data_IF_263977773079
#
_entry.id   IF_263977773079
#
_cell.length_a   1.000
_cell.length_b   1.000
_cell.length_c   1.000
_cell.angle_alpha   90.00
_cell.angle_beta   90.00
_cell.angle_gamma   90.00
#
_symmetry.space_group_name_H-M   'P 1'
#
loop_
_entity.id
_entity.type
_entity.pdbx_description
1 polymer ?
#
# COMPACT_ATOMS: atom_id res chain seq x y z
N UNK A 1 -32.39 7.60 13.81
CA UNK A 1 -31.08 7.61 14.05
C UNK A 1 -30.20 6.88 13.11
N UNK A 2 -29.51 7.38 12.29
CA UNK A 2 -28.38 6.84 11.14
C UNK A 2 -27.29 6.95 12.36
N UNK A 3 -26.88 5.70 12.91
CA UNK A 3 -25.63 5.21 13.38
C UNK A 3 -24.56 5.81 12.31
N UNK A 4 -23.81 6.90 12.59
CA UNK A 4 -22.63 7.09 12.39
C UNK A 4 -21.31 5.92 12.26
N UNK A 5 -20.98 5.23 11.24
CA UNK A 5 -19.92 4.16 11.32
C UNK A 5 -18.89 4.52 11.40
N UNK A 6 -17.42 4.42 11.54
CA UNK A 6 -16.15 4.95 11.68
C UNK A 6 -16.01 4.10 10.29
N UNK A 7 -15.01 4.61 9.76
CA UNK A 7 -14.33 3.73 8.26
C UNK A 7 -12.67 4.10 8.71
N UNK A 8 -12.57 2.84 8.30
CA UNK A 8 -11.42 2.05 8.77
C UNK A 8 -10.56 1.75 7.71
N UNK A 9 -9.02 2.72 7.39
CA UNK A 9 -8.09 2.15 6.53
C UNK A 9 -6.80 1.28 7.18
N UNK A 10 -6.01 0.97 6.08
CA UNK A 10 -4.85 0.31 6.50
C UNK A 10 -3.59 0.82 5.61
N UNK A 11 -2.58 1.74 6.30
CA UNK A 11 -1.69 2.26 5.22
C UNK A 11 -0.66 1.01 5.26
N UNK A 12 -0.14 0.95 4.46
CA UNK A 12 0.81 -0.29 4.79
C UNK A 12 2.41 0.65 4.08
N UNK A 13 3.25 0.42 4.77
CA UNK A 13 4.69 0.79 4.85
C UNK A 13 5.81 -0.57 5.25
N UNK A 14 6.49 -1.06 4.47
CA UNK A 14 7.57 -1.89 5.12
C UNK A 14 8.86 -1.35 4.95
N UNK A 15 9.64 -1.59 6.54
CA UNK A 15 9.32 -2.66 7.24
C UNK A 15 8.39 -1.89 8.56
N UNK A 16 8.00 -0.46 8.15
CA UNK A 16 6.84 -0.02 9.19
C UNK A 16 7.28 1.52 9.12
N UNK A 17 6.36 2.11 9.47
CA UNK A 17 6.53 3.83 9.35
C UNK A 17 7.52 4.75 10.45
N UNK A 18 7.84 3.47 11.53
CA UNK A 18 8.68 4.11 12.27
C UNK A 18 10.18 4.48 12.07
N UNK A 19 10.77 5.42 11.79
CA UNK A 19 12.38 5.25 10.66
C UNK A 19 13.40 4.42 11.28
N UNK A 20 12.97 3.66 12.89
CA UNK A 20 13.77 3.20 13.20
C UNK A 20 12.99 0.92 13.18
N UNK A 21 12.39 1.32 12.55
CA UNK A 21 10.87 -0.12 12.64
C UNK A 21 11.58 -0.92 12.03
N UNK A 22 12.65 -1.11 10.89
CA UNK A 22 13.37 -2.09 10.11
C UNK A 22 14.76 -2.70 11.04
N UNK A 23 15.06 -2.25 12.40
CA UNK A 23 15.75 -2.64 13.38
C UNK A 23 15.19 -3.46 14.46
N UNK A 24 13.68 -3.61 14.41
CA UNK A 24 13.59 -4.43 15.32
C UNK A 24 13.39 -5.71 15.03
N UNK A 25 13.74 -6.68 15.78
CA UNK A 25 13.90 -8.08 15.59
C UNK A 25 12.72 -8.76 14.87
N UNK A 26 11.70 -8.61 15.29
CA UNK A 26 10.84 -9.19 14.17
C UNK A 26 10.66 -8.69 13.04
N UNK A 27 11.22 -7.61 12.47
CA UNK A 27 10.85 -6.78 11.31
C UNK A 27 10.93 -7.39 10.13
N UNK A 28 10.45 -8.32 9.22
CA UNK A 28 10.88 -8.48 7.70
C UNK A 28 10.89 -7.75 7.51
N UNK A 29 12.61 -7.46 6.88
CA UNK A 29 13.46 -7.28 6.10
C UNK A 29 13.47 -7.34 4.98
N UNK A 30 14.06 -6.38 4.41
CA UNK A 30 14.54 -6.55 2.53
C UNK A 30 13.18 -5.62 1.70
N UNK A 31 13.59 -6.19 0.30
CA UNK A 31 12.44 -5.07 -0.64
C UNK A 31 11.04 -5.75 -0.61
N UNK A 32 10.58 -5.50 -1.54
CA UNK A 32 8.98 -5.77 -2.12
C UNK A 32 8.73 -7.42 -1.86
N UNK A 33 7.71 -7.49 -0.72
CA UNK A 33 7.07 -8.95 -0.32
C UNK A 33 5.67 -9.33 -0.75
N UNK A 34 5.54 -9.44 -1.68
CA UNK A 34 4.03 -9.98 -2.23
C UNK A 34 3.50 -10.76 -1.08
N UNK A 35 3.85 -11.51 -0.71
CA UNK A 35 2.99 -12.77 0.25
C UNK A 35 2.80 -11.85 1.25
N UNK A 36 3.27 -11.04 1.68
CA UNK A 36 3.28 -9.90 2.83
C UNK A 36 2.21 -8.95 2.40
N UNK A 37 1.59 -8.66 1.64
CA UNK A 37 1.08 -7.48 1.04
C UNK A 37 -0.20 -8.29 0.99
N UNK A 38 -0.28 -9.62 0.28
CA UNK A 38 -1.37 -10.13 0.72
C UNK A 38 -2.02 -10.75 1.49
N UNK A 39 -1.38 -11.13 2.86
CA UNK A 39 -1.56 -11.61 3.79
C UNK A 39 -1.81 -10.38 4.75
N UNK A 40 -1.50 -9.17 4.60
CA UNK A 40 -2.16 -7.86 4.94
C UNK A 40 -3.63 -7.93 4.82
N UNK A 41 -3.55 -7.30 3.17
CA UNK A 41 -4.94 -7.36 2.61
C UNK A 41 -6.18 -8.21 2.81
N UNK A 42 -5.75 -9.41 2.99
CA UNK A 42 -6.73 -10.50 2.88
C UNK A 42 -7.02 -10.79 5.08
N UNK A 43 -6.29 -10.32 5.86
CA UNK A 43 -6.37 -9.57 6.90
C UNK A 43 -6.99 -8.54 7.08
N UNK A 44 -6.94 -7.76 6.90
CA UNK A 44 -7.49 -6.16 7.01
C UNK A 44 -9.27 -6.37 6.28
N UNK A 45 -9.05 -7.08 4.77
CA UNK A 45 -10.76 -7.77 4.55
C UNK A 45 -11.45 -8.20 5.92
N UNK A 46 -10.45 -9.20 6.64
CA UNK A 46 -11.49 -10.37 7.74
C UNK A 46 -11.66 -9.47 8.74
N UNK A 47 -10.91 -8.24 9.30
CA UNK A 47 -10.78 -7.10 10.41
C UNK A 47 -12.00 -6.45 9.50
N UNK A 48 -13.13 -6.81 8.27
CA UNK A 48 -13.44 -5.65 8.24
C UNK A 48 -12.88 -3.86 8.10
N UNK A 49 -11.87 -4.02 7.69
CA UNK A 49 -11.18 -2.48 6.71
C UNK A 49 -12.43 -2.05 5.50
N UNK A 50 -12.46 -0.87 5.94
CA UNK A 50 -13.54 -0.52 4.69
C UNK A 50 -11.90 -0.11 3.53
N UNK A 51 -10.38 -0.17 4.02
CA UNK A 51 -9.88 0.63 2.85
C UNK A 51 -8.29 0.01 2.92
N UNK A 52 -7.75 -0.72 1.67
CA UNK A 52 -5.74 -0.22 1.86
C UNK A 52 -5.77 0.50 1.08
N UNK A 53 -4.44 1.06 1.71
CA UNK A 53 -4.04 1.76 0.70
C UNK A 53 -2.40 2.23 0.79
N UNK A 54 -2.28 2.24 -0.74
CA UNK A 54 -0.55 2.47 -0.71
C UNK A 54 -0.04 3.56 -1.14
N UNK A 55 0.72 4.31 -0.37
CA UNK A 55 1.85 5.55 -1.11
C UNK A 55 2.45 5.08 -1.92
N UNK A 56 2.90 5.65 -2.73
CA UNK A 56 4.40 6.05 -3.92
C UNK A 56 4.70 7.13 -3.19
N UNK A 57 6.74 6.74 -3.82
CA UNK A 57 7.86 8.07 -3.94
C UNK A 57 8.44 7.85 -4.70
N UNK A 58 8.67 8.68 -6.22
CA UNK A 58 9.27 8.31 -7.25
C UNK A 58 11.05 8.45 -7.13
N UNK A 59 11.07 8.81 -6.10
CA UNK A 59 12.37 9.29 -5.46
C UNK A 59 13.03 7.71 -4.82
N UNK A 60 14.16 6.97 -5.14
CA UNK A 60 14.73 5.88 -4.08
C UNK A 60 15.43 7.20 -3.07
N UNK A 61 15.26 6.69 -1.56
CA UNK A 61 15.70 7.30 -0.63
C UNK A 61 16.66 7.85 -0.64
N UNK A 62 16.91 9.18 -0.05
CA UNK A 62 18.59 9.45 0.22
C UNK A 62 19.04 9.05 1.92
N UNK A 63 20.02 7.63 1.74
CA UNK A 63 20.63 7.47 2.59
C UNK A 63 19.90 6.23 2.96
N UNK A 64 20.55 5.38 3.86
CA UNK A 64 20.66 3.75 4.09
C UNK A 64 19.26 2.94 4.48
N UNK A 65 18.03 4.34 4.61
CA UNK A 65 17.01 3.27 5.26
C UNK A 65 16.28 2.72 4.06
N UNK A 66 15.93 1.20 4.82
CA UNK A 66 15.39 0.09 4.25
C UNK A 66 14.04 0.50 3.25
N UNK A 67 13.37 1.42 3.46
CA UNK A 67 11.80 1.27 3.49
C UNK A 67 11.83 2.19 2.57
N UNK A 68 13.44 3.01 2.23
CA UNK A 68 13.59 3.71 1.30
C UNK A 68 13.45 2.71 -0.29
N UNK A 69 13.99 1.95 0.00
CA UNK A 69 14.73 0.78 -1.51
C UNK A 69 13.99 0.25 -1.72
N UNK A 70 13.33 -0.30 -2.93
CA UNK A 70 12.19 -1.28 -3.15
C UNK A 70 10.80 -1.38 -2.56
N UNK A 71 9.99 -0.40 -3.39
CA UNK A 71 8.59 -0.45 -3.15
C UNK A 71 8.02 -0.99 -4.23
N UNK A 72 7.11 -1.56 -3.83
CA UNK A 72 5.88 -1.76 -5.01
C UNK A 72 5.14 -0.64 -5.69
N UNK A 73 5.60 -0.32 -7.18
CA UNK A 73 4.73 -0.05 -7.67
C UNK A 73 3.14 0.34 -7.07
N UNK A 74 2.08 1.25 -6.87
CA UNK A 74 0.86 0.52 -5.70
C UNK A 74 -0.22 0.47 -6.85
N UNK A 75 -0.04 0.88 -7.71
CA UNK A 75 -1.67 0.38 -9.25
C UNK A 75 -1.03 -0.65 -9.49
N UNK A 76 -0.06 -0.99 -9.93
CA UNK A 76 0.71 -2.94 -10.06
C UNK A 76 0.20 -3.67 -8.63
N UNK A 77 0.80 -3.18 -7.72
CA UNK A 77 0.42 -3.85 -6.14
C UNK A 77 -0.82 -4.06 -6.12
N UNK A 78 -2.02 -3.38 -6.26
CA UNK A 78 -3.64 -3.02 -5.89
C UNK A 78 -4.22 -4.32 -6.65
N UNK A 79 -3.80 -4.16 -8.22
CA UNK A 79 -4.20 -4.72 -8.98
C UNK A 79 -3.63 -6.46 -8.55
N UNK A 80 -2.87 -7.23 -8.11
CA UNK A 80 -2.47 -8.01 -7.99
C UNK A 80 -3.43 -8.34 -6.69
N UNK A 81 -3.22 -7.52 -5.57
CA UNK A 81 -4.60 -7.18 -4.51
C UNK A 81 -5.63 -7.78 -4.85
N UNK A 82 -6.37 -6.76 -5.42
CA UNK A 82 -7.62 -7.26 -5.98
C UNK A 82 -8.00 -8.66 -6.16
N UNK A 83 -7.28 -9.48 -6.94
CA UNK A 83 -7.43 -10.90 -7.12
C UNK A 83 -7.68 -11.89 -5.92
N UNK A 84 -7.44 -11.19 -5.04
CA UNK A 84 -7.76 -12.63 -3.69
C UNK A 84 -8.19 -11.40 -2.33
N UNK A 85 -9.15 -10.36 -3.05
CA UNK A 85 -9.68 -9.53 -2.02
C UNK A 85 -11.07 -9.18 -3.26
N UNK A 86 -12.40 -9.50 -1.88
CA UNK A 86 -14.26 -9.09 -2.62
C UNK A 86 -14.43 -8.16 -2.13
N UNK A 87 -14.03 -7.07 -1.04
CA UNK A 87 -14.73 -6.01 -0.46
C UNK A 87 -14.04 -5.41 0.32
N UNK A 88 -12.71 -5.27 0.10
CA UNK A 88 -11.81 -3.99 0.66
C UNK A 88 -11.32 -3.68 -0.81
N UNK A 89 -11.51 -1.86 -0.20
CA UNK A 89 -11.24 -0.83 -1.21
C UNK A 89 -9.48 -0.78 -1.16
N UNK A 90 -9.76 -0.52 -2.39
CA UNK A 90 -7.99 -0.32 -2.74
C UNK A 90 -7.60 0.72 -3.12
N UNK A 91 -6.64 1.97 -2.53
CA UNK A 91 -6.45 2.97 -3.17
C UNK A 91 -5.33 3.66 -2.89
N UNK A 92 -4.17 4.09 -4.35
CA UNK A 92 -3.00 4.09 -4.78
C UNK A 92 -3.39 5.47 -4.45
N UNK A 93 -1.71 5.89 -4.62
CA UNK A 93 -1.33 7.17 -4.96
C UNK A 93 -0.98 7.60 -6.42
N UNK A 94 -1.65 8.31 -7.13
CA UNK A 94 -1.11 8.67 -8.22
C UNK A 94 0.38 9.79 -8.62
N UNK A 95 0.98 10.22 -8.92
CA UNK A 95 1.81 11.64 -8.88
C UNK A 95 1.17 12.12 -10.36
N UNK A 96 0.32 13.18 -10.26
CA UNK A 96 -0.08 14.13 -11.32
C UNK A 96 1.62 15.42 -11.66
N UNK A 97 2.08 15.03 -10.93
CA UNK A 97 3.60 15.48 -11.43
C UNK A 97 4.42 14.80 -12.28
N UNK A 98 4.44 14.07 -12.28
CA UNK A 98 5.36 13.01 -13.28
C UNK A 98 4.72 11.92 -13.99
N UNK A 99 3.54 11.94 -13.89
CA UNK A 99 2.18 11.09 -14.85
C UNK A 99 1.86 11.99 -15.98
N UNK A 100 1.76 11.51 -16.88
CA UNK A 100 0.72 12.65 -17.67
C UNK A 100 -0.93 11.96 -17.77
N UNK A 101 -1.57 13.32 -17.13
CA UNK A 101 -3.44 12.76 -17.02
C UNK A 101 -3.74 12.05 -17.89
N UNK A 102 -3.49 11.49 -18.79
CA UNK A 102 -4.31 10.47 -19.28
C UNK A 102 -3.89 9.35 -19.54
N UNK A 103 -2.40 8.65 -18.98
CA UNK A 103 -2.03 7.86 -18.76
C UNK A 103 -2.50 7.22 -17.40
N UNK A 104 -2.55 8.23 -16.02
CA UNK A 104 -3.44 7.44 -14.62
C UNK A 104 -4.82 7.68 -14.53
N UNK A 105 -5.44 8.66 -15.77
CA UNK A 105 -7.03 8.31 -16.05
C UNK A 105 -6.89 6.37 -16.48
N UNK A 106 -6.22 6.52 -17.26
CA UNK A 106 -6.26 4.89 -18.52
C UNK A 106 -6.07 3.71 -17.83
N UNK A 107 -4.82 3.88 -16.84
CA UNK A 107 -4.87 2.89 -15.77
C UNK A 107 -5.65 2.77 -14.13
N UNK A 108 -6.41 3.86 -14.08
CA UNK A 108 -7.32 3.75 -12.96
C UNK A 108 -8.57 3.47 -13.31
N UNK A 109 -8.94 3.04 -14.55
CA UNK A 109 -10.26 2.95 -15.36
C UNK A 109 -10.51 1.42 -15.38
N UNK A 110 -9.32 0.51 -15.32
CA UNK A 110 -9.55 -0.52 -15.24
C UNK A 110 -9.57 -1.52 -14.20
#
# INVERSE_FOLDING_TARGET
MQHRQMRLGVFVQTPGHHVAGWRHPDAIAGGPNLALMKHIAATAERGKFDMFFQGDGFATGYGEHPSTIGKFEPISLLSALAMGTSRLGLAATASTTYAEPYHVARVETQ
#
